data_IF_188171668484
#
_entry.id   IF_188171668484
#
_cell.length_a   1.000
_cell.length_b   1.000
_cell.length_c   1.000
_cell.angle_alpha   90.00
_cell.angle_beta   90.00
_cell.angle_gamma   90.00
#
_symmetry.space_group_name_H-M   'P 1'
#
loop_
_entity.id
_entity.type
_entity.pdbx_description
1 polymer ?
#
# COMPACT_ATOMS: atom_id res chain seq x y z
N UNK A 1 -5.74 31.07 -0.43
CA UNK A 1 -4.82 31.27 -1.38
C UNK A 1 -4.23 29.93 -2.56
N UNK A 2 -4.37 29.40 -1.63
CA UNK A 2 -4.01 27.76 -2.43
C UNK A 2 -5.26 27.16 -3.12
N UNK A 3 -6.79 27.27 -3.00
CA UNK A 3 -7.58 26.89 -3.88
C UNK A 3 -7.56 27.85 -5.12
N UNK A 4 -7.37 28.94 -5.10
CA UNK A 4 -7.28 29.85 -6.42
C UNK A 4 -6.17 29.64 -7.53
N UNK A 5 -5.22 28.46 -7.13
CA UNK A 5 -4.00 28.05 -8.07
C UNK A 5 -4.79 27.13 -8.66
N UNK A 6 -5.45 26.22 -8.02
CA UNK A 6 -5.67 24.83 -8.21
C UNK A 6 -6.98 25.07 -8.83
N UNK A 7 -8.13 26.12 -8.84
CA UNK A 7 -9.15 26.26 -9.57
C UNK A 7 -8.52 26.80 -11.34
N UNK A 8 -7.46 27.60 -11.06
CA UNK A 8 -6.66 28.08 -12.14
C UNK A 8 -6.57 26.79 -13.00
N UNK A 9 -5.68 26.31 -12.69
CA UNK A 9 -4.96 24.93 -13.18
C UNK A 9 -6.09 23.99 -13.85
N UNK A 10 -7.36 23.51 -12.73
CA UNK A 10 -8.47 22.66 -13.63
C UNK A 10 -9.00 23.59 -14.65
N UNK A 11 -8.95 24.99 -14.50
CA UNK A 11 -10.00 25.38 -15.56
C UNK A 11 -8.90 25.40 -17.14
N UNK A 12 -7.95 25.42 -17.39
CA UNK A 12 -6.88 25.36 -18.09
C UNK A 12 -7.26 24.09 -18.55
N UNK A 13 -6.96 23.46 -17.76
CA UNK A 13 -7.12 21.54 -17.78
C UNK A 13 -8.47 21.21 -18.52
N UNK A 14 -9.72 22.11 -18.65
CA UNK A 14 -11.25 22.19 -18.98
C UNK A 14 -11.08 22.55 -19.75
N UNK A 15 -10.58 23.54 -20.17
CA UNK A 15 -10.23 24.23 -21.61
C UNK A 15 -9.70 23.94 -22.60
N UNK A 16 -8.71 23.23 -22.72
CA UNK A 16 -7.78 22.31 -23.32
C UNK A 16 -8.19 21.25 -23.51
N UNK A 17 -8.75 20.28 -22.72
CA UNK A 17 -10.53 19.24 -23.01
C UNK A 17 -11.04 19.99 -23.76
N UNK A 18 -11.38 20.87 -23.55
CA UNK A 18 -12.95 21.23 -24.54
C UNK A 18 -12.76 21.51 -25.87
N UNK A 19 -11.03 22.30 -26.19
CA UNK A 19 -10.93 22.29 -27.69
C UNK A 19 -10.44 21.06 -28.51
N UNK A 20 -9.97 20.15 -27.86
CA UNK A 20 -9.60 19.04 -27.93
C UNK A 20 -11.07 18.38 -29.04
N UNK A 21 -11.92 18.31 -27.85
CA UNK A 21 -13.11 17.74 -27.95
C UNK A 21 -13.93 17.81 -29.39
N UNK A 22 -14.01 19.46 -29.09
CA UNK A 22 -14.71 19.89 -30.13
C UNK A 22 -14.08 19.79 -31.92
N UNK A 23 -12.50 19.94 -31.87
CA UNK A 23 -11.67 19.14 -32.87
C UNK A 23 -12.12 17.84 -33.24
N UNK A 24 -11.92 17.05 -32.25
CA UNK A 24 -12.27 15.64 -32.89
C UNK A 24 -13.82 15.42 -33.02
N UNK A 25 -14.99 16.31 -32.80
CA UNK A 25 -16.19 16.30 -33.13
C UNK A 25 -16.44 17.02 -34.67
N UNK A 26 -15.33 17.98 -34.65
CA UNK A 26 -15.67 18.75 -36.18
C UNK A 26 -15.21 17.60 -37.65
N UNK A 27 -14.24 16.35 -37.09
CA UNK A 27 -13.31 15.09 -37.86
C UNK A 27 -14.97 14.03 -37.80
N UNK A 28 -15.78 14.11 -37.24
CA UNK A 28 -16.47 12.86 -37.19
C UNK A 28 -18.02 13.33 -37.06
N UNK A 29 -18.25 13.01 -37.67
CA UNK A 29 -19.68 13.39 -37.89
C UNK A 29 -20.96 12.58 -37.42
N UNK A 30 -21.52 12.95 -36.59
CA UNK A 30 -22.61 12.37 -35.53
C UNK A 30 -22.58 11.16 -34.27
N UNK A 31 -20.96 11.79 -33.78
CA UNK A 31 -21.19 10.79 -32.86
C UNK A 31 -21.61 11.74 -31.40
N UNK A 32 -22.50 11.38 -31.04
CA UNK A 32 -23.73 11.44 -29.86
C UNK A 32 -22.38 11.73 -28.39
N UNK A 33 -21.80 10.73 -28.36
CA UNK A 33 -20.74 10.90 -27.17
C UNK A 33 -19.79 11.82 -27.02
N UNK A 34 -19.40 12.18 -27.95
CA UNK A 34 -18.43 13.23 -28.25
C UNK A 34 -18.79 14.61 -27.55
N UNK A 35 -20.26 15.19 -28.55
CA UNK A 35 -20.91 15.93 -28.11
C UNK A 35 -21.67 15.82 -26.59
N UNK A 36 -22.07 14.44 -25.98
CA UNK A 36 -22.07 14.84 -24.42
C UNK A 36 -20.62 15.21 -23.44
N UNK A 37 -19.95 14.65 -23.60
CA UNK A 37 -17.98 15.11 -23.42
C UNK A 37 -18.07 16.91 -23.56
N UNK A 38 -18.25 17.35 -24.69
CA UNK A 38 -18.36 18.64 -24.50
C UNK A 38 -19.11 19.42 -23.95
N UNK A 39 -20.46 19.31 -23.60
CA UNK A 39 -21.74 19.73 -22.91
C UNK A 39 -21.18 19.57 -21.63
N UNK A 40 -20.65 18.34 -21.01
CA UNK A 40 -19.86 18.19 -19.85
C UNK A 40 -19.26 19.19 -18.93
N UNK A 41 -18.04 19.22 -19.72
CA UNK A 41 -16.87 20.45 -20.15
C UNK A 41 -17.57 22.14 -19.78
N UNK A 42 -18.48 22.17 -20.76
CA UNK A 42 -19.53 23.29 -20.48
C UNK A 42 -20.04 24.04 -19.26
N UNK A 43 -20.63 22.57 -18.52
CA UNK A 43 -21.20 22.84 -17.29
C UNK A 43 -20.02 22.77 -16.32
N UNK A 44 -19.12 22.32 -16.44
CA UNK A 44 -18.49 22.54 -15.75
C UNK A 44 -17.37 23.83 -15.44
N UNK A 45 -17.35 24.51 -16.67
CA UNK A 45 -16.94 26.08 -16.99
C UNK A 45 -17.75 26.80 -16.35
N UNK A 46 -18.77 26.87 -16.49
CA UNK A 46 -20.02 27.56 -16.44
C UNK A 46 -20.26 27.45 -14.73
N UNK A 47 -20.17 26.41 -14.23
CA UNK A 47 -19.97 26.23 -12.80
C UNK A 47 -19.00 27.23 -11.93
N UNK A 48 -17.71 27.20 -12.69
CA UNK A 48 -16.58 27.84 -12.33
C UNK A 48 -16.98 29.33 -12.51
N UNK A 49 -17.63 30.10 -13.28
CA UNK A 49 -17.83 31.08 -13.68
C UNK A 49 -19.02 31.28 -12.77
N UNK A 50 -20.00 30.77 -12.26
CA UNK A 50 -21.34 30.63 -11.10
C UNK A 50 -20.56 30.69 -9.86
N UNK A 51 -19.28 30.25 -9.65
CA UNK A 51 -18.24 30.00 -7.90
C UNK A 51 -19.01 28.81 -7.53
N UNK A 52 -19.68 27.77 -8.30
CA UNK A 52 -20.49 26.37 -7.90
C UNK A 52 -19.37 25.12 -7.51
N UNK A 53 -18.23 25.47 -8.73
CA UNK A 53 -17.57 24.18 -9.22
C UNK A 53 -17.25 24.23 -7.82
N UNK A 54 -16.85 22.60 -8.27
CA UNK A 54 -16.73 21.75 -6.53
C UNK A 54 -17.11 21.92 -5.48
N UNK A 55 -18.52 21.90 -5.66
CA UNK A 55 -19.78 21.81 -4.71
C UNK A 55 -20.65 20.41 -4.85
N UNK A 56 -20.95 19.80 -4.21
CA UNK A 56 -21.78 18.63 -4.65
C UNK A 56 -23.32 19.08 -4.97
N UNK A 57 -24.01 18.41 -6.69
CA UNK A 57 -25.06 19.06 -6.72
C UNK A 57 -26.54 18.67 -6.12
N UNK A 58 -26.00 17.41 -5.17
CA UNK A 58 -27.03 17.21 -4.31
C UNK A 58 -27.28 17.90 -3.06
N UNK A 59 -26.18 18.08 -1.83
CA UNK A 59 -25.96 18.40 -0.40
C UNK A 59 -25.21 19.92 -0.59
N UNK A 60 -24.86 20.67 -1.57
CA UNK A 60 -23.95 21.51 -1.80
C UNK A 60 -22.68 21.48 -0.99
N UNK A 61 -22.34 20.77 -0.47
CA UNK A 61 -21.16 20.26 0.51
C UNK A 61 -20.16 20.35 -0.88
N UNK A 62 -18.55 20.56 -0.05
CA UNK A 62 -17.43 20.47 -1.25
C UNK A 62 -17.71 19.14 -1.82
N UNK A 63 -16.68 19.01 -3.00
CA UNK A 63 -16.49 17.79 -3.44
C UNK A 63 -14.96 17.17 -3.25
N UNK A 64 -14.96 16.07 -2.73
CA UNK A 64 -13.44 16.18 -2.60
C UNK A 64 -12.23 16.37 -3.30
N UNK A 65 -11.71 16.93 -3.28
CA UNK A 65 -10.53 17.84 -3.46
C UNK A 65 -9.41 16.69 -4.66
N UNK A 66 -8.79 15.46 -4.06
CA UNK A 66 -8.09 14.98 -5.24
C UNK A 66 -9.32 14.36 -5.99
N UNK A 67 -10.33 14.19 -5.80
CA UNK A 67 -11.57 13.80 -7.07
C UNK A 67 -11.16 14.72 -8.28
N UNK A 68 -11.63 15.45 -7.72
CA UNK A 68 -11.76 17.36 -8.46
C UNK A 68 -10.38 16.67 -9.38
N UNK A 69 -9.30 16.24 -8.88
CA UNK A 69 -7.95 16.82 -9.49
C UNK A 69 -7.76 15.49 -10.53
N UNK A 70 -8.51 14.49 -10.26
CA UNK A 70 -8.42 12.78 -10.56
C UNK A 70 -9.41 13.24 -12.09
N UNK A 71 -10.86 14.35 -11.98
CA UNK A 71 -11.78 14.12 -13.11
C UNK A 71 -12.40 15.19 -12.55
N UNK A 72 -12.05 16.49 -12.98
CA UNK A 72 -12.46 17.66 -13.25
C UNK A 72 -13.85 18.14 -13.37
N UNK A 73 -14.96 16.64 -14.48
CA UNK A 73 -16.16 17.07 -14.59
C UNK A 73 -16.50 16.62 -12.90
N UNK A 74 -16.22 16.02 -12.20
CA UNK A 74 -16.91 15.46 -10.84
C UNK A 74 -17.94 16.13 -10.30
N UNK A 75 -19.02 15.87 -9.71
CA UNK A 75 -20.28 17.11 -9.61
C UNK A 75 -21.11 16.25 -8.25
N UNK A 76 -20.44 15.31 -7.95
CA UNK A 76 -21.26 14.97 -6.78
C UNK A 76 -19.72 14.03 -5.38
N UNK A 77 -20.14 14.41 -4.51
CA UNK A 77 -19.43 14.25 -3.01
C UNK A 77 -19.46 12.13 -3.23
N UNK A 78 -18.60 12.08 -2.77
CA UNK A 78 -18.81 10.08 -2.06
C UNK A 78 -20.01 9.85 -2.23
N UNK A 79 -20.82 10.87 -0.90
CA UNK A 79 -21.73 10.14 -0.25
C UNK A 79 -23.32 10.41 -1.48
N UNK A 80 -22.61 11.24 -2.29
CA UNK A 80 -24.07 11.22 -3.41
C UNK A 80 -23.47 10.67 -4.50
N UNK A 81 -22.58 9.97 -4.80
CA UNK A 81 -22.65 8.94 -6.19
C UNK A 81 -23.90 8.39 -6.70
N UNK A 82 -23.74 8.30 -7.68
CA UNK A 82 -25.17 7.87 -8.61
C UNK A 82 -24.64 6.55 -8.50
N UNK A 83 -25.85 5.45 -8.88
CA UNK A 83 -25.98 4.16 -8.41
C UNK A 83 -24.79 3.25 -9.45
N UNK A 84 -24.74 3.98 -10.24
CA UNK A 84 -23.75 3.24 -11.58
C UNK A 84 -22.35 3.85 -11.38
N UNK A 85 -22.45 5.08 -10.72
CA UNK A 85 -20.58 5.57 -10.58
C UNK A 85 -20.26 4.39 -9.26
N UNK A 86 -21.00 4.53 -8.34
CA UNK A 86 -20.69 3.83 -6.87
C UNK A 86 -20.86 1.98 -6.96
N UNK A 87 -21.27 1.68 -8.40
CA UNK A 87 -21.12 0.47 -8.57
C UNK A 87 -19.79 0.11 -9.40
N UNK A 88 -19.08 1.09 -10.25
CA UNK A 88 -17.87 1.00 -10.56
C UNK A 88 -16.78 1.25 -9.57
N UNK A 89 -17.14 1.86 -8.75
CA UNK A 89 -15.99 1.64 -7.62
C UNK A 89 -16.00 0.85 -6.76
N UNK A 90 -17.09 0.34 -6.38
CA UNK A 90 -17.07 -1.00 -5.89
C UNK A 90 -16.39 -2.25 -6.56
N UNK A 91 -17.11 -2.34 -7.62
CA UNK A 91 -16.31 -3.30 -8.77
C UNK A 91 -14.88 -2.92 -8.77
N UNK A 92 -14.17 -1.83 -9.27
CA UNK A 92 -12.76 -1.70 -9.09
C UNK A 92 -12.29 -1.75 -8.02
N UNK A 93 -12.37 -1.37 -6.46
CA UNK A 93 -12.65 -1.84 -5.25
C UNK A 93 -12.41 -3.56 -5.10
N UNK A 94 -12.80 -4.14 -5.72
CA UNK A 94 -13.33 -5.66 -5.26
C UNK A 94 -12.09 -6.32 -6.34
N UNK A 95 -11.93 -5.55 -7.70
CA UNK A 95 -11.03 -6.33 -8.32
C UNK A 95 -9.31 -5.90 -7.68
N UNK A 96 -9.33 -4.73 -7.42
CA UNK A 96 -7.92 -4.50 -6.41
C UNK A 96 -7.75 -5.22 -5.43
N UNK A 97 -8.82 -5.88 -4.09
CA UNK A 97 -8.63 -6.32 -3.67
C UNK A 97 -8.24 -8.29 -3.86
N UNK A 98 -8.52 -8.75 -5.28
CA UNK A 98 -8.56 -9.56 -5.64
C UNK A 98 -6.89 -10.33 -6.14
N UNK A 99 -6.51 -8.41 -6.72
CA UNK A 99 -5.43 -8.43 -6.96
C UNK A 99 -4.46 -8.61 -6.17
N UNK A 100 -4.47 -7.93 -5.16
CA UNK A 100 -3.86 -7.87 -4.03
C UNK A 100 -3.30 -9.08 -3.05
N UNK A 101 -4.75 -9.81 -2.62
CA UNK A 101 -4.65 -11.27 -2.96
C UNK A 101 -3.90 -12.54 -3.41
N UNK A 102 -3.75 -12.60 -4.49
CA UNK A 102 -3.04 -13.01 -5.25
C UNK A 102 -1.73 -12.74 -5.23
N UNK A 103 -1.47 -12.04 -4.54
CA UNK A 103 0.28 -11.10 -4.26
C UNK A 103 0.64 -12.13 -2.87
N UNK A 104 -0.21 -12.41 -2.05
CA UNK A 104 -0.13 -13.24 -0.83
C UNK A 104 0.33 -14.31 -1.17
N UNK A 105 1.92 -15.11 -0.32
CA UNK A 105 2.46 -16.43 -0.53
C UNK A 105 1.18 -17.34 -0.14
N UNK A 106 1.26 -18.90 -0.58
CA UNK A 106 0.22 -20.11 0.19
C UNK A 106 0.55 -19.48 1.33
N UNK A 107 -1.15 -20.04 2.35
CA UNK A 107 -1.23 -20.05 3.13
C UNK A 107 -0.32 -20.89 4.36
N UNK A 108 -0.31 -22.19 3.64
CA UNK A 108 0.25 -23.36 4.16
C UNK A 108 1.77 -23.31 3.19
N UNK A 109 2.89 -22.64 4.21
CA UNK A 109 4.49 -22.77 3.38
C UNK A 109 5.15 -24.02 3.71
N UNK A 110 5.90 -24.34 3.36
CA UNK A 110 6.70 -25.84 3.84
C UNK A 110 8.05 -25.44 2.78
N UNK A 111 9.33 -25.50 3.34
CA UNK A 111 10.27 -25.64 2.64
C UNK A 111 11.77 -25.51 3.36
N UNK A 112 12.26 -26.15 2.90
CA UNK A 112 13.87 -26.77 3.77
C UNK A 112 13.90 -27.05 4.88
N UNK A 113 12.79 -27.68 5.68
CA UNK A 113 12.51 -27.47 6.94
C UNK A 113 11.66 -26.87 7.67
N UNK A 114 11.62 -25.67 7.32
CA UNK A 114 10.96 -24.73 7.37
C UNK A 114 9.54 -25.01 7.08
N UNK A 115 8.26 -24.18 8.24
CA UNK A 115 7.01 -24.52 8.27
C UNK A 115 6.72 -22.80 8.59
N UNK A 116 5.86 -22.27 7.70
CA UNK A 116 5.20 -21.04 7.66
C UNK A 116 3.67 -20.97 7.49
N UNK A 117 3.21 -20.55 8.22
CA UNK A 117 2.10 -19.75 8.34
C UNK A 117 1.48 -18.23 8.64
N UNK A 118 0.15 -17.85 7.79
CA UNK A 118 0.60 -16.35 8.04
C UNK A 118 -1.61 -16.15 8.35
N UNK A 119 -1.66 -15.36 8.83
CA UNK A 119 -2.84 -14.85 8.33
C UNK A 119 -3.03 -13.09 8.07
N UNK A 120 -4.10 -13.19 7.25
CA UNK A 120 -4.14 -11.70 6.84
C UNK A 120 -5.46 -11.07 6.31
N UNK A 121 -6.03 -11.03 7.54
CA UNK A 121 -7.89 -10.05 7.54
C UNK A 121 -7.35 -8.16 7.57
N UNK A 122 -7.61 -7.79 5.87
CA UNK A 122 -7.61 -6.21 5.94
C UNK A 122 -8.87 -5.46 6.40
N UNK A 123 -8.25 -4.37 7.42
CA UNK A 123 -9.37 -3.67 8.02
C UNK A 123 -10.19 -3.31 6.60
N UNK A 124 -9.96 -2.68 5.67
CA UNK A 124 -10.67 -2.24 4.68
C UNK A 124 -10.56 -3.35 3.23
N UNK A 125 -11.39 -2.65 2.67
CA UNK A 125 -11.22 -3.90 0.89
C UNK A 125 -9.81 -3.81 0.51
N UNK A 126 -8.82 -2.94 0.78
CA UNK A 126 -7.46 -3.06 0.41
C UNK A 126 -6.95 -3.23 1.54
N UNK A 127 -5.73 -3.20 1.53
CA UNK A 127 -4.92 -2.93 3.08
C UNK A 127 -3.03 -2.51 2.26
N UNK A 128 -2.18 -1.90 3.43
CA UNK A 128 -0.95 -1.33 3.51
C UNK A 128 -0.14 -2.61 3.89
N UNK A 129 -0.74 -3.79 4.32
CA UNK A 129 0.15 -4.61 5.12
C UNK A 129 0.74 -5.43 3.99
N UNK A 130 1.57 -6.05 4.30
CA UNK A 130 3.18 -6.80 3.33
C UNK A 130 3.24 -7.98 3.80
N UNK A 131 2.49 -9.32 3.06
CA UNK A 131 3.75 -10.38 3.85
C UNK A 131 3.95 -10.96 2.68
N UNK A 132 4.94 -11.69 2.69
CA UNK A 132 5.59 -12.59 1.63
C UNK A 132 6.95 -13.41 2.03
N UNK A 133 6.63 -14.95 1.39
CA UNK A 133 7.55 -15.51 1.71
C UNK A 133 8.50 -16.39 0.31
N UNK A 134 9.67 -15.98 -0.07
CA UNK A 134 10.10 -16.18 -0.99
C UNK A 134 11.29 -16.92 -1.60
N UNK A 135 11.16 -18.13 -2.33
CA UNK A 135 12.79 -19.25 -2.24
C UNK A 135 12.87 -18.76 -3.60
N UNK A 136 14.61 -18.22 -2.97
CA UNK A 136 15.78 -17.91 -4.01
C UNK A 136 16.07 -18.54 -4.88
N UNK A 137 16.22 -18.20 -6.14
CA UNK A 137 16.45 -19.63 -7.22
C UNK A 137 18.20 -19.58 -7.41
N UNK A 138 18.64 -19.23 -6.37
CA UNK A 138 19.78 -19.41 -6.08
C UNK A 138 20.55 -20.59 -5.89
N UNK A 139 19.45 -21.53 -5.69
CA UNK A 139 20.17 -23.06 -4.99
C UNK A 139 20.44 -22.91 -3.84
N UNK A 140 20.65 -22.27 -2.94
CA UNK A 140 21.07 -22.13 -1.79
C UNK A 140 20.38 -22.82 -0.25
N UNK A 141 18.68 -23.18 -0.97
CA UNK A 141 17.66 -23.79 -0.08
C UNK A 141 17.40 -22.79 1.29
N UNK A 142 17.98 -21.70 1.27
CA UNK A 142 17.39 -20.38 1.79
C UNK A 142 15.36 -20.41 2.01
N UNK A 143 15.32 -19.71 2.35
CA UNK A 143 13.51 -18.77 2.53
C UNK A 143 14.11 -17.26 3.07
N UNK A 144 13.67 -16.60 2.14
CA UNK A 144 13.40 -15.01 2.55
C UNK A 144 11.77 -15.02 2.69
N UNK A 145 11.98 -14.22 3.95
CA UNK A 145 10.72 -13.32 4.19
C UNK A 145 10.10 -12.45 4.52
N UNK A 146 9.12 -11.76 4.72
CA UNK A 146 9.01 -10.15 4.53
C UNK A 146 7.21 -10.44 5.43
N UNK A 147 7.45 -9.40 6.52
CA UNK A 147 6.21 -8.55 6.71
C UNK A 147 6.84 -7.29 7.21
N UNK A 148 5.93 -5.98 6.41
CA UNK A 148 6.01 -4.61 6.80
C UNK A 148 4.37 -4.51 6.67
N UNK A 149 4.46 -2.73 7.00
CA UNK A 149 2.97 -1.82 6.48
C UNK A 149 3.44 -0.71 6.25
N UNK A 150 2.56 -0.32 5.45
CA UNK A 150 3.01 1.29 4.84
C UNK A 150 2.22 2.34 5.27
N UNK A 151 2.62 3.01 5.39
CA UNK A 151 1.79 4.02 6.04
C UNK A 151 0.92 4.44 4.78
N UNK A 152 -0.18 5.03 5.95
CA UNK A 152 -1.59 5.36 5.16
C UNK A 152 -2.27 4.29 4.85
N UNK A 153 -3.42 4.58 4.77
CA UNK A 153 -4.80 3.24 4.45
C UNK A 153 -5.07 3.87 3.32
N UNK A 154 -5.96 2.78 3.02
CA UNK A 154 -6.66 2.10 1.52
C UNK A 154 -6.05 2.41 0.01
N UNK A 155 -6.60 2.69 -0.60
CA UNK A 155 -6.37 2.36 -2.08
C UNK A 155 -4.50 2.96 -2.74
N UNK A 156 -4.26 3.47 -1.51
CA UNK A 156 -2.83 4.62 -1.89
C UNK A 156 -1.67 3.38 -1.13
N UNK A 157 -2.26 3.25 -0.30
CA UNK A 157 -1.34 2.33 0.30
C UNK A 157 -1.13 1.04 0.15
N UNK A 158 -1.90 0.59 -0.71
CA UNK A 158 -1.55 -0.92 -0.97
C UNK A 158 -1.24 -0.58 -2.54
N UNK A 159 -1.12 0.54 -3.47
CA UNK A 159 -0.59 0.61 -4.58
C UNK A 159 0.85 0.52 -3.45
N UNK A 160 1.45 1.13 -2.76
CA UNK A 160 2.81 1.15 -2.50
C UNK A 160 3.32 -0.36 -1.77
N UNK A 161 2.33 -1.02 -1.27
CA UNK A 161 2.38 -2.33 -0.89
C UNK A 161 2.92 -3.45 -1.67
N UNK A 162 2.02 -3.18 -3.26
CA UNK A 162 2.63 -3.48 -4.75
C UNK A 162 3.54 -3.27 -5.11
N UNK A 163 3.98 -2.13 -4.95
CA UNK A 163 5.73 -1.83 -5.30
C UNK A 163 6.20 -2.59 -4.34
N UNK A 164 6.29 -2.66 -3.21
CA UNK A 164 7.64 -3.72 -2.28
C UNK A 164 7.24 -4.78 -2.24
N UNK A 165 6.32 -5.48 -2.78
CA UNK A 165 5.97 -6.56 -3.62
C UNK A 165 6.91 -7.14 -4.64
N UNK A 166 6.84 -6.39 -5.71
CA UNK A 166 7.62 -6.33 -6.98
C UNK A 166 8.74 -5.97 -7.38
N UNK A 167 9.11 -5.19 -6.02
CA UNK A 167 11.01 -4.80 -5.69
C UNK A 167 11.80 -6.08 -5.29
N UNK A 168 11.10 -6.57 -3.66
CA UNK A 168 11.43 -7.59 -3.25
C UNK A 168 11.39 -8.75 -3.85
N UNK A 169 10.84 -9.36 -4.62
CA UNK A 169 10.69 -10.31 -5.74
C UNK A 169 11.94 -10.01 -6.29
N UNK A 170 12.28 -9.21 -7.31
CA UNK A 170 12.78 -8.14 -8.15
C UNK A 170 14.31 -8.75 -7.35
N UNK A 171 14.68 -8.03 -6.45
CA UNK A 171 15.97 -7.70 -5.37
C UNK A 171 16.19 -9.29 -4.38
N UNK A 172 15.24 -10.08 -4.53
CA UNK A 172 15.49 -11.41 -3.96
C UNK A 172 16.66 -12.89 -4.85
N UNK A 173 16.38 -12.08 -6.75
CA UNK A 173 17.05 -13.19 -7.40
C UNK A 173 18.61 -12.39 -7.17
N UNK A 174 19.08 -11.56 -6.57
CA UNK A 174 20.58 -10.69 -6.99
C UNK A 174 21.17 -11.65 -6.04
N UNK A 175 20.64 -12.00 -4.89
CA UNK A 175 21.49 -12.88 -4.17
C UNK A 175 22.28 -11.94 -2.80
N UNK A 176 21.93 -10.63 -2.97
CA UNK A 176 23.19 -9.61 -1.57
C UNK A 176 22.72 -10.00 -0.56
N UNK A 177 23.72 -9.67 0.02
CA UNK A 177 23.35 -9.69 1.77
C UNK A 177 22.47 -8.94 2.12
N UNK A 178 21.60 -9.97 3.41
CA UNK A 178 20.25 -8.91 3.74
C UNK A 178 20.52 -7.84 3.89
N UNK A 179 21.37 -6.87 4.61
CA UNK A 179 21.92 -5.48 4.64
C UNK A 179 21.95 -4.48 3.48
N UNK A 180 22.52 -5.09 2.82
CA UNK A 180 22.67 -4.63 1.41
C UNK A 180 21.56 -4.80 0.49
N UNK A 181 20.83 -5.68 0.55
CA UNK A 181 19.03 -6.09 0.29
C UNK A 181 18.27 -5.04 0.63
N UNK A 182 18.25 -4.74 2.06
CA UNK A 182 17.46 -3.82 2.58
C UNK A 182 17.92 -2.24 2.28
N UNK A 183 19.02 -2.29 2.27
CA UNK A 183 19.44 -0.72 2.11
C UNK A 183 19.57 0.17 0.11
N UNK A 184 19.23 -1.35 -0.69
CA UNK A 184 18.67 -0.97 -2.06
C UNK A 184 17.72 -0.82 -2.09
N UNK A 185 16.55 -1.63 -1.65
CA UNK A 185 15.30 -1.63 -1.36
C UNK A 185 14.65 -0.11 -1.34
N UNK A 186 15.82 0.40 0.15
CA UNK A 186 15.15 1.84 0.57
C UNK A 186 15.52 2.60 -0.24
N UNK A 187 16.56 2.58 -1.56
CA UNK A 187 17.03 3.37 -2.31
C UNK A 187 15.55 3.52 -3.56
N UNK A 188 14.88 2.38 -3.76
CA UNK A 188 14.37 2.26 -4.99
C UNK A 188 13.31 2.68 -4.59
N UNK A 189 12.51 2.89 -3.40
CA UNK A 189 11.27 3.10 -2.61
C UNK A 189 11.42 4.44 -2.32
N UNK A 190 12.64 5.24 -1.90
CA UNK A 190 12.51 6.79 -1.77
C UNK A 190 12.42 7.18 -3.27
N UNK A 191 12.96 6.61 -4.45
CA UNK A 191 12.85 6.87 -5.50
C UNK A 191 11.93 7.41 -6.64
N UNK A 192 10.66 6.61 -5.86
CA UNK A 192 9.33 6.20 -6.24
C UNK A 192 8.42 6.51 -5.31
N UNK A 193 8.55 6.99 -4.03
CA UNK A 193 7.53 7.13 -3.01
C UNK A 193 7.42 8.64 -3.07
N UNK A 194 6.10 9.46 -2.88
CA UNK A 194 5.90 10.28 -2.58
C UNK A 194 6.26 10.87 -1.27
N UNK A 195 6.36 12.36 -1.13
CA UNK A 195 6.81 12.95 0.07
C UNK A 195 6.07 12.43 1.04
N UNK A 196 7.05 12.06 2.66
CA UNK A 196 5.77 11.53 3.78
C UNK A 196 5.85 10.20 3.26
N UNK A 197 5.59 9.52 2.35
CA UNK A 197 4.94 8.20 2.61
C UNK A 197 6.61 7.48 3.26
N UNK A 198 5.73 6.18 3.76
CA UNK A 198 7.32 5.36 4.01
C UNK A 198 6.72 4.11 4.38
N UNK A 199 7.30 2.94 4.38
CA UNK A 199 6.97 1.55 4.82
C UNK A 199 7.87 1.16 6.17
N UNK A 200 7.15 0.16 7.14
CA UNK A 200 7.69 -0.40 8.43
C UNK A 200 8.00 -1.28 7.85
N UNK A 201 9.37 -2.62 7.92
CA UNK A 201 9.59 -3.50 7.54
C UNK A 201 10.20 -4.29 8.04
N UNK A 202 9.93 -6.08 8.66
CA UNK A 202 11.22 -6.86 8.96
C UNK A 202 11.24 -7.65 7.35
N UNK A 203 12.69 -8.33 7.38
CA UNK A 203 13.00 -8.99 6.39
C UNK A 203 13.93 -9.54 6.69
N UNK A 204 13.96 -11.35 6.85
CA UNK A 204 14.77 -12.11 7.27
C UNK A 204 14.88 -13.31 6.10
N UNK A 205 16.47 -13.95 6.29
CA UNK A 205 16.67 -15.18 5.69
C UNK A 205 16.44 -16.35 6.56
N UNK A 206 15.96 -17.15 5.96
CA UNK A 206 16.41 -18.85 7.10
C UNK A 206 16.82 -19.75 6.44
N UNK A 207 18.13 -20.12 6.71
CA UNK A 207 18.80 -21.56 5.86
C UNK A 207 18.00 -22.79 6.68
N UNK A 208 18.49 -23.79 5.85
CA UNK A 208 17.68 -24.97 6.58
C UNK A 208 18.48 -25.81 7.86
N UNK A 209 19.69 -24.36 8.42
CA UNK A 209 20.64 -24.96 9.37
C UNK A 209 19.79 -24.84 10.55
N UNK A 210 18.66 -23.93 10.58
CA UNK A 210 17.64 -23.18 11.50
C UNK A 210 18.71 -21.91 11.81
N UNK A 211 19.85 -21.25 11.22
CA UNK A 211 19.95 -19.96 10.95
C UNK A 211 19.07 -19.08 10.67
N UNK A 212 18.61 -18.41 11.21
CA UNK A 212 18.04 -16.67 10.72
C UNK A 212 18.67 -15.59 10.77
N UNK A 213 18.90 -14.99 9.66
CA UNK A 213 19.44 -13.71 9.67
C UNK A 213 17.85 -12.83 9.28
N UNK A 214 18.00 -11.69 9.82
CA UNK A 214 16.97 -10.24 10.37
C UNK A 214 17.88 -9.43 10.52
N UNK A 215 16.55 -7.95 9.45
CA UNK A 215 16.64 -6.75 9.08
C UNK A 215 15.67 -6.30 9.63
N UNK A 216 15.26 -5.32 10.48
CA UNK A 216 13.87 -4.34 10.97
C UNK A 216 14.02 -2.97 10.05
N UNK A 217 13.16 -2.77 9.50
CA UNK A 217 13.69 -1.12 9.02
C UNK A 217 12.31 -0.48 9.63
N UNK A 218 12.39 -0.18 11.13
CA UNK A 218 11.47 0.48 11.82
C UNK A 218 10.24 0.15 12.23
N UNK A 219 9.83 -1.83 12.02
CA UNK A 219 8.47 -2.42 12.19
C UNK A 219 8.90 -3.00 13.50
N UNK A 220 7.30 -3.49 13.93
CA UNK A 220 7.08 -3.20 15.25
C UNK A 220 8.29 -4.87 15.73
N UNK A 221 8.63 -5.32 17.07
CA UNK A 221 9.67 -6.35 17.50
C UNK A 221 9.11 -7.78 16.53
N UNK A 222 9.96 -8.36 15.77
CA UNK A 222 9.65 -9.44 15.97
C UNK A 222 9.78 -10.87 17.02
N UNK A 223 8.90 -11.42 17.70
CA UNK A 223 8.78 -12.31 18.94
C UNK A 223 9.46 -13.72 18.68
N UNK A 224 10.23 -13.97 18.90
CA UNK A 224 11.14 -15.61 19.24
C UNK A 224 10.63 -16.42 20.09
N UNK A 225 9.76 -17.00 19.69
CA UNK A 225 9.10 -18.11 20.97
C UNK A 225 9.66 -19.16 21.14
N UNK A 226 10.22 -19.35 22.06
CA UNK A 226 10.75 -20.66 22.90
C UNK A 226 10.26 -21.39 24.32
N UNK A 227 10.85 -22.65 24.58
CA UNK A 227 10.37 -23.50 25.51
C UNK A 227 10.16 -22.84 26.81
N UNK A 228 11.38 -21.58 27.15
CA UNK A 228 11.66 -20.67 28.37
C UNK A 228 11.25 -19.02 28.15
N UNK A 229 10.61 -18.83 27.06
CA UNK A 229 9.84 -17.66 27.02
C UNK A 229 9.77 -16.71 25.70
N UNK A 230 9.45 -15.71 25.68
CA UNK A 230 9.57 -15.11 24.40
C UNK A 230 10.71 -13.89 24.72
N UNK A 231 11.30 -13.73 23.28
CA UNK A 231 12.38 -12.66 23.32
C UNK A 231 11.87 -11.95 22.38
N UNK A 232 11.76 -10.50 22.46
CA UNK A 232 11.67 -9.46 20.99
C UNK A 232 12.78 -9.23 20.57
N UNK A 233 12.74 -9.27 19.22
CA UNK A 233 13.95 -8.86 18.18
C UNK A 233 13.65 -7.61 17.74
N UNK A 234 14.05 -6.18 18.13
CA UNK A 234 13.86 -4.89 17.93
C UNK A 234 14.24 -4.28 16.35
N UNK A 235 13.76 -3.42 16.42
CA UNK A 235 14.02 -3.25 14.65
C UNK A 235 15.68 -2.25 14.50
N UNK A 236 16.40 -2.75 13.73
CA UNK A 236 18.05 -2.37 13.12
C UNK A 236 17.89 -1.26 12.54
N UNK A 237 16.98 -0.31 11.97
CA UNK A 237 16.81 0.62 10.70
C UNK A 237 15.67 1.51 10.88
N UNK A 238 15.34 2.43 10.35
CA UNK A 238 14.47 3.51 10.30
C UNK A 238 13.36 2.70 9.21
N UNK A 239 12.40 3.40 9.23
CA UNK A 239 11.44 2.99 8.01
C UNK A 239 11.97 3.07 6.65
N UNK A 240 11.87 2.35 5.70
CA UNK A 240 11.54 2.90 4.20
C UNK A 240 11.45 3.86 3.46
N UNK A 241 11.81 4.56 3.05
CA UNK A 241 11.56 5.66 2.34
C UNK A 241 11.45 7.18 3.41
N UNK A 242 11.79 6.56 4.41
CA UNK A 242 12.00 7.85 5.79
C UNK A 242 13.21 8.91 5.21
N UNK A 243 14.27 7.92 5.21
CA UNK A 243 15.69 8.54 4.71
C UNK A 243 16.28 7.30 3.52
N UNK A 244 16.85 8.11 2.17
CA UNK A 244 17.01 7.93 1.18
C UNK A 244 18.22 7.21 1.80
N UNK A 245 19.61 7.59 2.63
CA UNK A 245 20.84 7.08 3.06
C UNK A 245 20.62 5.92 4.16
N UNK A 246 19.69 5.07 4.64
CA UNK A 246 19.47 4.45 5.36
C UNK A 246 20.21 3.40 5.63
N UNK A 247 21.01 2.78 6.77
CA UNK A 247 21.29 1.33 6.77
C UNK A 247 20.74 0.60 7.95
N UNK A 248 20.33 -0.38 7.75
CA UNK A 248 19.81 -1.46 7.81
C UNK A 248 20.78 -3.19 8.07
N UNK A 249 21.48 -2.50 9.47
CA UNK A 249 22.25 -4.04 10.29
C UNK A 249 21.18 -5.38 9.95
N UNK A 250 21.64 -6.13 9.95
CA UNK A 250 21.15 -7.61 10.35
C UNK A 250 21.44 -7.98 11.45
N UNK A 251 20.57 -8.73 12.23
CA UNK A 251 20.75 -9.49 13.60
C UNK A 251 20.87 -11.46 13.32
N UNK A 252 21.51 -11.94 13.72
CA UNK A 252 21.31 -13.17 13.67
C UNK A 252 21.10 -14.38 14.56
N UNK A 253 20.12 -15.37 14.38
CA UNK A 253 19.98 -15.88 15.82
C UNK A 253 19.64 -17.22 15.07
N UNK A 254 19.57 -18.14 15.92
CA UNK A 254 19.60 -19.71 15.70
C UNK A 254 18.16 -20.23 16.60
N UNK A 255 17.00 -20.74 15.28
CA UNK A 255 16.08 -21.48 15.93
C UNK A 255 16.25 -23.08 16.14
N UNK A 256 16.43 -23.41 17.03
CA UNK A 256 16.22 -24.86 17.77
C UNK A 256 14.83 -25.45 17.14
N UNK A 257 14.56 -26.98 16.54
CA UNK A 257 13.36 -27.84 16.35
C UNK A 257 12.24 -27.41 17.64
N UNK A 258 10.91 -26.92 17.29
CA UNK A 258 10.25 -26.31 18.18
C UNK A 258 9.91 -25.07 18.60
N UNK A 259 10.86 -23.77 18.24
CA UNK A 259 10.74 -22.75 17.96
C UNK A 259 10.02 -21.89 17.04
N UNK A 260 10.07 -20.52 17.40
CA UNK A 260 9.19 -20.54 16.35
C UNK A 260 9.34 -18.75 16.22
N UNK A 261 9.24 -18.20 15.49
CA UNK A 261 9.54 -16.38 14.71
C UNK A 261 8.15 -15.92 14.82
N UNK A 262 7.85 -14.98 15.41
CA UNK A 262 6.01 -14.42 15.01
C UNK A 262 6.33 -13.02 15.01
N UNK A 263 5.82 -12.62 13.71
CA UNK A 263 6.01 -11.45 12.74
C UNK A 263 4.53 -11.08 12.74
N UNK A 264 4.14 -9.78 13.12
CA UNK A 264 3.07 -8.90 12.96
C UNK A 264 3.11 -7.62 12.55
N UNK A 265 1.44 -7.00 12.27
CA UNK A 265 1.37 -5.46 11.88
C UNK A 265 0.82 -5.31 12.80
N UNK A 266 0.42 -4.20 13.19
CA UNK A 266 0.18 -3.45 14.28
C UNK A 266 -1.56 -3.39 14.64
N UNK A 267 -2.52 -3.98 13.12
CA UNK A 267 -4.02 -4.43 13.63
C UNK A 267 -3.86 -5.27 14.49
N UNK A 268 -2.67 -5.97 14.65
CA UNK A 268 -3.18 -7.49 15.91
C UNK A 268 -2.96 -6.79 17.60
N UNK A 269 -1.73 -5.71 17.45
CA UNK A 269 -1.62 -5.50 18.87
C UNK A 269 -2.55 -3.95 18.82
N UNK A 270 -3.06 -3.68 17.95
CA UNK A 270 -4.30 -2.12 18.39
C UNK A 270 -5.57 -2.58 18.55
N UNK A 271 -5.63 -4.17 18.07
CA UNK A 271 -7.19 -4.50 18.07
C UNK A 271 -7.53 -4.44 19.17
N UNK A 272 -8.86 -3.66 19.38
CA UNK A 272 -9.88 -3.27 20.60
C UNK A 272 -11.10 -4.23 20.88
N UNK A 273 -10.77 -4.70 22.02
CA UNK A 273 -11.81 -5.49 22.41
C UNK A 273 -13.48 -4.52 22.69
N UNK A 274 -14.71 -5.21 22.78
CA UNK A 274 -15.72 -4.07 23.09
C UNK A 274 -15.84 -2.93 24.19
N UNK A 275 -14.75 -2.95 25.35
CA UNK A 275 -14.79 -2.27 26.14
C UNK A 275 -13.81 -1.42 25.75
N UNK A 276 -13.42 -1.21 24.12
CA UNK A 276 -12.18 0.16 23.66
C UNK A 276 -10.72 -0.01 24.06
N UNK A 277 -10.24 -1.41 24.38
CA UNK A 277 -9.25 -1.84 25.53
C UNK A 277 -8.52 -2.19 24.04
N UNK A 278 -7.42 -2.42 23.86
CA UNK A 278 -6.30 -2.64 22.93
C UNK A 278 -5.97 -3.96 23.46
N UNK A 279 -5.51 -4.77 22.41
CA UNK A 279 -4.80 -6.21 23.05
C UNK A 279 -3.60 -6.10 23.49
N UNK A 280 -2.69 -4.85 23.05
CA UNK A 280 -1.45 -4.96 23.44
C UNK A 280 -0.34 -5.86 23.31
N UNK A 281 0.94 -5.33 23.01
CA UNK A 281 1.91 -6.18 22.78
C UNK A 281 2.39 -7.09 24.42
N UNK A 282 2.21 -6.39 25.52
CA UNK A 282 2.20 -7.42 26.87
C UNK A 282 1.81 -8.63 26.11
N UNK A 283 0.10 -8.87 26.12
CA UNK A 283 -0.51 -10.21 25.97
C UNK A 283 -0.10 -11.03 24.95
N UNK A 284 0.58 -10.33 23.83
CA UNK A 284 1.55 -10.56 22.47
C UNK A 284 2.57 -11.59 23.46
N UNK A 285 3.06 -10.71 24.19
CA UNK A 285 4.33 -11.65 24.55
C UNK A 285 4.18 -12.94 25.93
N UNK A 286 3.23 -13.36 26.20
CA UNK A 286 2.89 -13.97 26.94
C UNK A 286 2.21 -15.36 26.19
N UNK A 287 1.74 -14.87 25.00
CA UNK A 287 1.65 -16.70 24.77
C UNK A 287 3.13 -17.34 24.23
#
# INVERSE_FOLDING_TARGET
>A
METSIENQYLRTQLVERKHKLEAALAGSTGDASLAELVQQVDVALDRMEKGTYGLCETCHDSVEQERLLANPLECYCLDHLTAPQRRALEDDLTLAARIQRSLLPPKEFVHAGWHAHYHYEPASVVSGDYCDLIRPENGAGDLLFLVGDVSGKGVAASMLMTQLHAMFRSLATVGLPLSELMALANRVFCASAMAGQYATLVCGRAWPTGEVEISSAGHLPALWVRRGGVTSIEATGLPLGMFCTGSYPSRTIRLEPGESLFLFTDGVSETRNAADTEYGMKRLAEI
#
